data_IF_787987588529
#
_entry.id   IF_787987588529
#
_cell.length_a   1.000
_cell.length_b   1.000
_cell.length_c   1.000
_cell.angle_alpha   90.00
_cell.angle_beta   90.00
_cell.angle_gamma   90.00
#
_symmetry.space_group_name_H-M   'P 1'
#
loop_
_entity.id
_entity.type
_entity.pdbx_description
1 polymer ?
#
# COMPACT_ATOMS: atom_id res chain seq x y z
N UNK A 1 4.85 3.41 -41.96
CA UNK A 1 4.79 3.72 -41.07
C UNK A 1 5.89 3.05 -39.91
N UNK A 2 6.76 3.86 -39.87
CA UNK A 2 8.22 2.90 -39.50
C UNK A 2 8.22 3.04 -37.67
N UNK A 3 8.19 1.91 -37.04
CA UNK A 3 8.16 1.82 -36.00
C UNK A 3 9.48 2.66 -35.49
N UNK A 4 9.51 3.89 -35.03
CA UNK A 4 10.98 4.26 -34.70
C UNK A 4 10.95 3.28 -33.53
N UNK A 5 12.25 2.75 -33.69
CA UNK A 5 12.35 1.52 -32.21
C UNK A 5 13.21 2.23 -31.15
N UNK A 6 12.16 2.89 -29.84
CA UNK A 6 11.86 3.51 -28.75
C UNK A 6 12.71 2.16 -28.65
N UNK A 7 14.02 2.44 -27.58
CA UNK A 7 14.78 1.13 -26.75
C UNK A 7 13.78 0.98 -25.71
N UNK A 8 13.64 -0.31 -25.78
CA UNK A 8 13.01 -0.93 -24.49
C UNK A 8 13.87 -0.55 -23.09
N UNK A 9 14.01 0.59 -22.17
CA UNK A 9 15.04 0.65 -21.03
C UNK A 9 14.71 -1.03 -19.91
N UNK A 10 15.87 -1.30 -19.58
CA UNK A 10 15.52 -2.42 -18.77
C UNK A 10 15.50 -1.06 -17.36
N UNK A 11 14.19 -1.18 -16.55
CA UNK A 11 13.64 -0.54 -15.55
C UNK A 11 14.64 -1.13 -14.45
N UNK A 12 14.73 -2.40 -14.16
CA UNK A 12 15.04 -3.09 -13.23
C UNK A 12 16.08 -4.50 -13.45
N UNK A 13 16.71 -4.91 -12.36
CA UNK A 13 17.62 -6.21 -12.45
C UNK A 13 17.97 -6.26 -10.71
N UNK A 14 17.24 -7.14 -10.56
CA UNK A 14 17.49 -7.44 -8.96
C UNK A 14 17.95 -9.09 -8.53
N UNK A 15 18.63 -9.19 -7.80
CA UNK A 15 18.94 -10.70 -7.46
C UNK A 15 18.50 -10.58 -5.92
N UNK A 16 17.66 -11.28 -5.08
CA UNK A 16 17.44 -11.26 -3.84
C UNK A 16 17.54 -12.52 -3.23
N UNK A 17 18.64 -12.36 -2.25
CA UNK A 17 18.73 -14.06 -1.75
C UNK A 17 18.30 -13.76 0.26
N UNK A 18 17.53 -14.77 0.58
CA UNK A 18 16.46 -14.68 1.82
C UNK A 18 17.02 -15.78 2.97
N UNK A 19 17.27 -15.28 4.23
CA UNK A 19 17.60 -16.66 4.90
C UNK A 19 16.40 -16.29 6.00
N UNK A 20 15.44 -17.56 6.68
CA UNK A 20 14.43 -17.75 7.20
C UNK A 20 15.09 -18.62 8.60
N UNK A 21 14.60 -18.20 9.90
CA UNK A 21 15.14 -18.64 10.61
C UNK A 21 13.96 -18.65 11.90
N UNK A 22 13.57 -20.34 12.44
CA UNK A 22 12.37 -20.22 13.23
C UNK A 22 13.11 -20.97 14.69
N UNK A 23 12.63 -20.35 15.77
CA UNK A 23 13.67 -20.78 17.02
C UNK A 23 11.97 -20.96 17.94
N UNK A 24 12.60 -22.21 18.67
CA UNK A 24 11.31 -22.29 19.80
C UNK A 24 12.04 -22.76 20.39
N UNK A 25 12.26 -22.46 22.26
CA UNK A 25 12.52 -22.10 23.33
C UNK A 25 11.46 -23.17 24.04
N UNK A 26 10.90 -23.95 24.90
CA UNK A 26 10.61 -24.73 25.46
C UNK A 26 8.83 -24.72 25.19
N UNK A 27 7.97 -24.32 25.83
CA UNK A 27 6.67 -24.85 25.11
C UNK A 27 6.34 -23.21 24.85
N UNK A 28 7.01 -22.24 24.98
CA UNK A 28 5.88 -20.93 25.78
C UNK A 28 6.77 -19.64 24.85
N UNK A 29 8.55 -20.11 23.99
CA UNK A 29 8.86 -18.82 23.55
C UNK A 29 9.20 -19.22 22.06
N UNK A 30 8.38 -18.66 21.08
CA UNK A 30 9.00 -18.86 19.77
C UNK A 30 9.90 -17.80 19.41
N UNK A 31 10.92 -17.97 18.14
CA UNK A 31 11.13 -16.98 17.53
C UNK A 31 11.24 -17.00 16.24
N UNK A 32 10.84 -15.80 15.37
CA UNK A 32 11.52 -15.63 13.96
C UNK A 32 12.38 -14.13 13.67
N UNK A 33 13.37 -15.00 13.03
CA UNK A 33 14.07 -14.02 12.26
C UNK A 33 14.17 -14.51 10.69
N UNK A 34 14.43 -12.93 9.84
CA UNK A 34 13.99 -12.47 8.57
C UNK A 34 14.84 -12.02 7.77
N UNK A 35 15.86 -12.10 6.94
CA UNK A 35 16.95 -11.53 6.38
C UNK A 35 16.59 -11.74 4.90
N UNK A 36 16.83 -10.62 4.15
CA UNK A 36 16.84 -10.60 2.94
C UNK A 36 17.91 -9.75 2.20
N UNK A 37 18.99 -10.12 1.54
CA UNK A 37 20.00 -9.25 1.16
C UNK A 37 19.69 -9.26 -0.42
N UNK A 38 19.51 -8.20 -0.94
CA UNK A 38 19.34 -7.94 -2.34
C UNK A 38 20.25 -6.82 -3.01
N UNK A 39 20.83 -7.58 -3.97
CA UNK A 39 21.63 -7.02 -5.15
C UNK A 39 20.93 -6.02 -6.02
N UNK A 40 20.99 -4.78 -6.33
CA UNK A 40 20.13 -4.00 -7.28
C UNK A 40 21.30 -3.96 -8.25
N UNK A 41 21.80 -4.80 -9.30
CA UNK A 41 22.63 -4.64 -10.56
C UNK A 41 22.76 -3.72 -11.33
N UNK A 42 21.83 -2.19 -11.00
CA UNK A 42 22.05 -1.02 -11.56
C UNK A 42 22.97 -0.40 -11.33
N UNK A 43 23.96 0.17 -11.53
CA UNK A 43 24.47 0.97 -11.45
C UNK A 43 23.50 2.78 -11.27
N UNK A 44 23.93 3.47 -10.25
CA UNK A 44 23.46 4.89 -10.01
C UNK A 44 24.15 6.06 -9.92
N UNK A 45 25.15 6.05 -10.15
CA UNK A 45 26.13 7.30 -9.85
C UNK A 45 25.56 8.43 -10.22
N UNK A 46 25.39 9.45 -9.73
CA UNK A 46 24.62 11.01 -10.45
C UNK A 46 25.96 11.84 -10.54
N UNK A 47 26.93 11.48 -10.01
CA UNK A 47 28.22 12.46 -10.54
C UNK A 47 29.76 11.75 -10.50
N UNK A 48 30.70 12.45 -10.89
CA UNK A 48 31.77 11.83 -11.03
C UNK A 48 32.18 11.31 -9.85
N UNK A 49 32.03 12.34 -8.59
CA UNK A 49 32.08 11.75 -6.89
C UNK A 49 31.57 10.36 -6.57
N UNK A 50 30.12 9.98 -7.34
CA UNK A 50 29.31 8.71 -7.45
C UNK A 50 30.54 7.92 -8.00
N UNK A 51 31.04 8.07 -9.35
CA UNK A 51 31.87 7.15 -9.94
C UNK A 51 32.69 6.29 -8.90
N UNK A 52 32.88 7.08 -7.71
CA UNK A 52 34.45 6.71 -6.76
C UNK A 52 33.51 6.02 -5.77
N UNK A 53 32.04 6.23 -5.45
CA UNK A 53 31.54 5.20 -4.44
C UNK A 53 31.08 3.80 -4.71
N UNK A 54 31.62 2.86 -4.13
CA UNK A 54 31.35 1.59 -4.42
C UNK A 54 29.82 1.16 -4.30
N UNK A 55 29.26 2.02 -3.24
CA UNK A 55 27.45 1.51 -2.71
C UNK A 55 26.67 1.98 -3.66
N UNK A 56 27.21 3.11 -4.69
CA UNK A 56 26.61 3.50 -5.49
C UNK A 56 26.66 2.83 -7.38
N UNK A 57 27.76 1.98 -7.28
CA UNK A 57 28.66 1.13 -8.96
C UNK A 57 27.58 -0.17 -8.12
N UNK A 58 27.80 -0.63 -7.12
CA UNK A 58 27.38 -2.18 -6.73
C UNK A 58 26.04 -1.91 -5.76
N UNK A 59 25.13 -1.29 -6.09
CA UNK A 59 24.09 -1.29 -4.64
C UNK A 59 23.96 -2.34 -4.48
N UNK A 60 23.02 -2.15 -2.82
CA UNK A 60 22.53 -3.64 -1.92
C UNK A 60 21.96 -3.11 -0.74
N UNK A 61 21.09 -3.61 -0.63
CA UNK A 61 20.70 -2.97 0.62
C UNK A 61 19.96 -4.59 1.68
N UNK A 62 19.62 -4.18 2.52
CA UNK A 62 19.23 -5.31 3.54
C UNK A 62 17.73 -5.38 4.21
N UNK A 63 17.09 -5.95 3.76
CA UNK A 63 15.17 -6.02 4.32
C UNK A 63 15.51 -7.14 5.51
N UNK A 64 14.13 -6.89 5.76
CA UNK A 64 13.77 -7.88 7.01
C UNK A 64 12.31 -8.08 7.48
N UNK A 65 11.35 -8.52 7.18
CA UNK A 65 9.68 -8.54 7.05
C UNK A 65 9.34 -9.51 8.58
N UNK A 66 9.95 -10.09 9.44
CA UNK A 66 9.93 -10.88 11.05
C UNK A 66 11.41 -11.15 11.37
N UNK A 67 11.59 -10.00 12.61
CA UNK A 67 12.64 -10.28 13.52
C UNK A 67 11.72 -9.86 15.29
N UNK A 68 11.21 -10.93 15.56
CA UNK A 68 10.44 -11.02 16.97
C UNK A 68 10.58 -12.24 17.55
N UNK A 69 10.17 -12.01 18.85
CA UNK A 69 10.40 -12.73 19.85
C UNK A 69 8.69 -12.54 20.61
N UNK A 70 8.03 -14.10 20.71
CA UNK A 70 7.10 -14.40 20.95
C UNK A 70 6.72 -15.26 22.13
N UNK A 71 6.30 -14.58 23.24
CA UNK A 71 5.95 -15.32 24.46
C UNK A 71 4.16 -16.03 24.30
N UNK A 72 4.45 -17.15 24.31
CA UNK A 72 2.65 -17.87 24.80
C UNK A 72 2.47 -18.08 26.35
N UNK A 73 1.14 -17.96 26.26
CA UNK A 73 0.46 -18.12 27.64
C UNK A 73 1.22 -17.09 29.07
N UNK A 74 1.49 -15.82 28.86
CA UNK A 74 2.03 -14.97 29.75
C UNK A 74 1.11 -14.95 30.99
N UNK A 75 1.53 -15.32 32.06
CA UNK A 75 0.37 -15.26 32.79
C UNK A 75 -1.08 -15.68 33.19
N UNK A 76 -1.43 -15.94 31.99
CA UNK A 76 -2.83 -16.33 31.50
C UNK A 76 -2.55 -17.27 30.20
N UNK A 77 -3.61 -18.55 30.28
CA UNK A 77 -3.62 -19.18 29.04
C UNK A 77 -4.86 -18.26 28.31
N UNK A 78 -3.71 -18.80 26.32
CA UNK A 78 -4.44 -18.18 25.75
C UNK A 78 -3.72 -16.60 25.60
N UNK A 79 -3.12 -16.07 26.82
CA UNK A 79 -2.49 -14.72 26.14
C UNK A 79 -0.87 -14.42 25.65
N UNK A 80 -0.91 -13.93 24.47
CA UNK A 80 0.48 -14.20 23.86
C UNK A 80 1.14 -12.88 24.15
N UNK A 81 2.46 -12.63 23.61
CA UNK A 81 2.58 -11.31 23.68
C UNK A 81 4.40 -11.23 22.90
N UNK A 82 3.78 -10.42 21.97
CA UNK A 82 5.11 -10.89 20.85
C UNK A 82 5.81 -9.22 20.45
N UNK A 83 6.89 -9.25 20.09
CA UNK A 83 7.72 -7.94 20.54
C UNK A 83 8.69 -8.39 19.82
N UNK A 84 9.17 -6.83 18.73
CA UNK A 84 9.73 -6.88 18.14
C UNK A 84 9.19 -6.37 16.21
N UNK A 85 10.30 -6.48 14.99
CA UNK A 85 10.00 -6.21 13.86
C UNK A 85 8.86 -7.07 13.27
N UNK A 86 7.55 -7.06 13.10
CA UNK A 86 6.83 -8.10 12.75
C UNK A 86 5.81 -7.19 11.25
N UNK A 87 4.82 -7.74 10.95
CA UNK A 87 3.51 -7.41 10.10
C UNK A 87 2.51 -7.74 10.99
N UNK A 88 1.31 -7.12 11.09
CA UNK A 88 0.12 -7.19 11.36
C UNK A 88 -0.76 -6.74 10.50
N UNK A 89 -1.52 -7.77 9.94
CA UNK A 89 -2.21 -7.14 9.03
C UNK A 89 -3.61 -7.56 8.83
N UNK A 90 -5.14 -7.20 8.95
CA UNK A 90 -6.17 -7.28 9.66
C UNK A 90 -7.17 -7.46 7.95
N UNK A 91 -8.26 -7.68 8.50
CA UNK A 91 -8.92 -8.22 7.80
C UNK A 91 -9.30 -9.18 6.50
N UNK A 92 -9.67 -9.49 5.48
CA UNK A 92 -10.09 -10.80 4.67
C UNK A 92 -9.86 -10.35 3.77
N UNK A 93 -9.87 -9.05 2.80
CA UNK A 93 -10.28 -9.14 1.65
C UNK A 93 -8.92 -9.34 0.90
N UNK A 94 -8.72 -9.98 -0.62
CA UNK A 94 -7.73 -9.98 -1.52
C UNK A 94 -6.67 -8.93 -1.91
N UNK A 95 -5.60 -8.42 -1.31
CA UNK A 95 -4.36 -7.40 -0.85
C UNK A 95 -5.27 -6.56 -0.93
N UNK A 96 -6.25 -5.58 -0.52
CA UNK A 96 -7.14 -4.55 -0.15
C UNK A 96 -7.89 -4.25 0.90
N UNK A 97 -7.04 -4.12 1.98
CA UNK A 97 -7.71 -4.14 2.96
C UNK A 97 -7.85 -2.67 4.05
N UNK A 98 -8.44 -1.89 3.52
CA UNK A 98 -9.41 -0.80 4.36
C UNK A 98 -9.32 -1.17 5.58
N UNK A 99 -9.13 -2.27 6.21
CA UNK A 99 -9.09 -2.17 7.76
C UNK A 99 -7.60 -2.46 8.62
N UNK A 100 -7.08 -2.86 7.29
CA UNK A 100 -5.08 -2.85 8.14
C UNK A 100 -4.42 -1.57 7.84
N UNK A 101 -4.29 -0.85 9.22
CA UNK A 101 -3.64 0.20 9.15
C UNK A 101 -2.41 0.41 10.39
N UNK A 102 -2.31 -0.58 10.48
CA UNK A 102 -0.80 -0.82 11.83
C UNK A 102 0.21 -1.19 11.07
N UNK A 103 0.60 -1.54 9.59
CA UNK A 103 1.54 -1.19 8.74
C UNK A 103 1.60 -1.02 7.83
N UNK A 104 2.59 0.08 7.29
CA UNK A 104 2.81 0.85 5.82
C UNK A 104 2.56 0.01 4.50
N UNK A 105 1.89 0.30 3.73
CA UNK A 105 2.20 -0.19 2.07
C UNK A 105 3.54 -0.23 2.10
N UNK A 106 4.16 -1.23 0.94
CA UNK A 106 4.73 -1.16 0.38
C UNK A 106 4.48 -1.04 -1.10
N UNK A 107 4.60 0.02 -1.93
CA UNK A 107 3.78 0.58 -2.95
C UNK A 107 4.90 0.54 -4.33
N UNK A 108 6.21 0.34 -3.80
CA UNK A 108 7.81 0.86 -5.19
C UNK A 108 7.51 -0.24 -5.88
N UNK A 109 7.11 -1.32 -5.47
CA UNK A 109 7.12 -2.79 -7.04
C UNK A 109 5.65 -3.27 -7.19
N UNK A 110 5.32 -2.64 -8.01
CA UNK A 110 3.80 -2.87 -9.00
C UNK A 110 3.86 -4.53 -8.95
N UNK A 111 4.58 -5.24 -9.08
CA UNK A 111 4.93 -6.35 -9.11
C UNK A 111 4.38 -7.64 -7.65
N UNK A 112 4.63 -6.26 -6.37
CA UNK A 112 4.71 -6.67 -5.23
C UNK A 112 3.21 -6.02 -4.36
N UNK A 113 2.44 -5.81 -5.16
CA UNK A 113 1.02 -4.81 -5.43
C UNK A 113 0.55 -5.94 -3.30
N UNK A 114 0.22 -4.70 -2.86
CA UNK A 114 -0.47 -5.05 -1.67
C UNK A 114 0.65 -5.86 -0.34
N UNK A 115 1.39 -5.45 -0.80
CA UNK A 115 2.46 -6.32 0.29
C UNK A 115 2.41 -4.96 1.71
N UNK A 116 2.45 -5.42 2.78
CA UNK A 116 2.78 -4.07 4.10
C UNK A 116 4.66 -4.45 4.19
N UNK A 117 5.06 -2.87 4.53
CA UNK A 117 6.06 -2.93 5.78
C UNK A 117 6.30 -3.01 6.28
N UNK A 118 7.12 -4.09 7.64
CA UNK A 118 7.33 -4.75 8.94
C UNK A 118 7.89 -3.54 9.58
N UNK A 119 7.10 -3.21 10.73
CA UNK A 119 7.55 -2.16 11.60
C UNK A 119 7.49 -2.87 13.01
N UNK A 120 8.64 -1.87 14.01
CA UNK A 120 8.88 -2.36 15.19
C UNK A 120 7.57 -1.91 16.10
N UNK A 121 6.98 -3.31 17.06
CA UNK A 121 5.75 -3.22 17.82
C UNK A 121 5.47 -3.96 18.58
N UNK A 122 4.81 -3.76 19.60
CA UNK A 122 4.57 -4.48 20.44
C UNK A 122 3.18 -5.41 20.34
N UNK A 123 2.95 -6.45 20.49
CA UNK A 123 1.45 -7.26 19.99
C UNK A 123 1.17 -8.33 21.48
N UNK A 124 0.06 -8.06 21.97
CA UNK A 124 -0.72 -8.54 22.95
C UNK A 124 -1.91 -9.08 22.40
N UNK A 125 -1.95 -10.67 22.41
CA UNK A 125 -3.26 -11.36 21.56
C UNK A 125 -3.59 -12.78 22.87
N UNK A 126 -5.14 -12.10 23.02
CA UNK A 126 -5.80 -13.23 24.07
C UNK A 126 -6.52 -13.75 23.18
N UNK A 127 -6.40 -15.39 23.03
CA UNK A 127 -7.83 -16.51 22.58
C UNK A 127 -7.93 -17.36 23.30
N UNK A 128 -9.16 -16.79 24.26
CA UNK A 128 -9.46 -18.25 25.21
C UNK A 128 -10.15 -19.28 24.76
N UNK A 129 -9.82 -19.87 24.77
CA UNK A 129 -11.19 -21.64 24.49
C UNK A 129 -12.37 -21.22 24.95
N UNK A 130 -12.83 -20.25 24.37
CA UNK A 130 -14.56 -19.82 24.34
C UNK A 130 -15.51 -20.76 23.17
N UNK A 131 -16.48 -21.29 23.33
CA UNK A 131 -17.31 -21.72 22.52
C UNK A 131 -19.09 -22.12 23.16
N UNK A 132 -19.83 -21.58 22.28
CA UNK A 132 -21.01 -22.16 22.50
C UNK A 132 -21.69 -22.94 21.61
N UNK A 133 -22.26 -24.19 21.76
CA UNK A 133 -23.27 -24.34 20.72
C UNK A 133 -23.03 -26.37 20.83
N UNK A 134 -23.83 -26.51 19.77
CA UNK A 134 -23.43 -27.93 19.80
C UNK A 134 -21.90 -28.44 19.78
N UNK A 135 -21.11 -29.59 20.36
CA UNK A 135 -19.56 -29.49 20.98
C UNK A 135 -19.23 -30.56 18.79
N UNK A 136 -19.80 -30.38 18.33
CA UNK A 136 -19.15 -30.67 16.81
C UNK A 136 -19.36 -29.78 15.79
N UNK A 137 -20.37 -28.88 16.33
CA UNK A 137 -21.04 -27.99 15.30
C UNK A 137 -21.20 -26.15 16.14
N UNK A 138 -20.19 -25.97 16.75
CA UNK A 138 -20.66 -25.02 17.57
C UNK A 138 -20.73 -23.92 16.60
N UNK A 139 -21.79 -22.74 17.57
CA UNK A 139 -22.57 -21.47 16.65
C UNK A 139 -21.68 -20.22 17.06
N UNK A 140 -21.02 -20.23 18.37
CA UNK A 140 -20.11 -19.43 18.04
C UNK A 140 -18.88 -20.10 19.18
N UNK A 141 -17.55 -19.64 18.47
CA UNK A 141 -16.10 -19.72 18.51
C UNK A 141 -15.29 -19.23 18.35
N UNK A 142 -14.22 -19.03 18.53
CA UNK A 142 -12.54 -18.90 18.20
C UNK A 142 -12.87 -17.27 18.30
N UNK A 143 -13.02 -16.76 19.71
CA UNK A 143 -13.09 -15.39 20.00
C UNK A 143 -11.69 -14.82 20.48
N UNK A 144 -11.25 -13.58 20.32
CA UNK A 144 -10.10 -13.20 19.92
C UNK A 144 -9.86 -11.51 20.48
N UNK A 145 -9.17 -11.30 21.08
CA UNK A 145 -8.71 -9.87 20.70
C UNK A 145 -7.16 -9.77 20.76
N UNK A 146 -6.86 -8.80 20.34
CA UNK A 146 -5.67 -8.33 20.05
C UNK A 146 -5.26 -6.59 20.26
N UNK A 147 -4.49 -6.32 20.67
CA UNK A 147 -4.08 -5.01 20.91
C UNK A 147 -2.59 -4.63 20.43
N UNK A 148 -2.47 -3.90 19.50
CA UNK A 148 -0.80 -3.54 18.98
C UNK A 148 -0.67 -2.14 19.57
N UNK A 149 0.60 -1.96 19.80
CA UNK A 149 1.39 -0.86 19.87
C UNK A 149 2.76 -0.58 19.05
N UNK A 150 2.73 0.28 18.73
CA UNK A 150 3.76 0.90 17.52
C UNK A 150 4.30 1.95 18.35
N UNK A 151 5.62 2.03 18.54
CA UNK A 151 6.45 3.28 19.38
C UNK A 151 6.66 4.32 18.12
N UNK A 152 6.61 3.89 16.50
CA UNK A 152 7.64 4.82 16.05
C UNK A 152 6.45 4.09 14.52
N UNK A 153 6.67 5.78 13.96
CA UNK A 153 5.64 5.80 12.63
C UNK A 153 6.74 5.43 11.50
N UNK A 154 6.20 4.61 10.70
CA UNK A 154 6.77 4.14 9.22
C UNK A 154 6.31 4.78 8.23
N UNK A 155 6.64 5.23 7.48
CA UNK A 155 5.42 5.62 6.15
C UNK A 155 5.83 4.75 5.01
N UNK A 156 4.48 4.93 3.95
CA UNK A 156 4.44 4.25 2.84
C UNK A 156 6.14 4.32 2.11
N UNK A 157 6.29 2.79 1.24
CA UNK A 157 7.47 2.49 0.75
C UNK A 157 6.88 3.16 -1.22
N UNK A 158 6.93 4.38 -1.28
CA UNK A 158 6.51 4.70 -2.74
C UNK A 158 7.19 4.63 -3.89
N UNK A 159 6.63 4.45 -5.45
CA UNK A 159 7.45 4.35 -6.37
C UNK A 159 8.17 5.66 -6.90
N UNK A 160 9.58 5.06 -7.46
CA UNK A 160 10.11 6.34 -7.83
C UNK A 160 9.31 7.36 -9.13
N UNK A 161 8.12 7.09 -9.62
CA UNK A 161 6.92 7.82 -10.26
C UNK A 161 6.34 8.72 -8.92
N UNK A 162 6.31 8.54 -8.10
CA UNK A 162 5.38 9.25 -6.93
C UNK A 162 5.92 10.60 -6.61
N UNK A 163 7.12 11.17 -6.81
CA UNK A 163 7.54 12.88 -6.91
C UNK A 163 6.60 13.56 -8.02
N UNK A 164 5.89 12.44 -9.21
CA UNK A 164 5.25 13.49 -9.78
C UNK A 164 4.07 13.60 -9.31
N UNK A 165 3.38 13.31 -8.35
CA UNK A 165 2.08 13.29 -8.02
C UNK A 165 2.16 15.04 -7.17
N UNK A 166 3.69 15.74 -6.80
CA UNK A 166 3.54 17.03 -6.55
C UNK A 166 4.40 17.90 -7.54
N UNK A 167 5.09 17.29 -8.71
CA UNK A 167 5.50 18.16 -9.71
C UNK A 167 5.40 17.89 -10.85
N UNK A 168 4.42 17.16 -11.45
CA UNK A 168 3.40 17.04 -12.76
C UNK A 168 2.15 18.35 -12.79
N UNK A 169 2.26 19.44 -13.61
CA UNK A 169 1.09 19.96 -13.59
C UNK A 169 -0.10 19.46 -13.73
N UNK A 170 -0.36 18.67 -15.07
CA UNK A 170 -1.39 17.56 -15.32
C UNK A 170 -2.02 17.04 -14.10
N UNK A 171 -1.09 16.47 -12.84
CA UNK A 171 -1.25 15.54 -11.82
C UNK A 171 -2.03 16.62 -10.95
N UNK A 172 -1.29 18.02 -10.31
CA UNK A 172 -1.54 18.95 -9.37
C UNK A 172 -3.18 19.51 -10.38
N UNK A 173 -3.12 19.30 -11.60
CA UNK A 173 -4.63 19.77 -12.04
C UNK A 173 -5.75 19.17 -11.61
N UNK A 174 -5.20 17.94 -11.78
CA UNK A 174 -6.43 16.39 -11.49
C UNK A 174 -6.94 16.71 -9.89
N UNK A 175 -5.73 16.81 -9.38
CA UNK A 175 -5.73 16.76 -7.62
C UNK A 175 -6.61 17.93 -6.94
N UNK A 176 -6.24 18.74 -7.74
CA UNK A 176 -6.67 20.09 -7.22
C UNK A 176 -8.44 20.15 -7.21
N UNK A 177 -8.41 20.02 -5.60
CA UNK A 177 -10.11 19.83 -5.31
C UNK A 177 -10.41 20.93 -4.51
N UNK A 178 -9.72 22.34 -4.20
CA UNK A 178 -10.41 23.45 -3.84
C UNK A 178 -9.81 24.34 -5.28
N UNK A 179 -10.88 25.27 -5.01
CA UNK A 179 -11.36 26.36 -6.07
C UNK A 179 -9.86 27.46 -5.87
N UNK A 180 -9.30 27.80 -4.54
CA UNK A 180 -7.38 28.23 -4.36
C UNK A 180 -6.48 27.79 -5.63
N UNK A 181 -6.57 26.62 -5.03
CA UNK A 181 -5.43 25.40 -5.69
C UNK A 181 -6.11 25.76 -7.42
N UNK A 182 -7.19 25.59 -8.17
CA UNK A 182 -7.39 25.56 -9.19
C UNK A 182 -7.45 26.93 -9.71
N UNK A 183 -7.62 28.11 -8.68
CA UNK A 183 -7.34 29.64 -9.12
C UNK A 183 -5.61 29.60 -9.76
N UNK A 184 -5.33 29.40 -8.92
CA UNK A 184 -3.15 29.06 -8.69
C UNK A 184 -2.70 28.69 -9.48
N UNK A 185 -3.05 27.43 -10.03
CA UNK A 185 -3.15 26.67 -11.22
C UNK A 185 -3.47 27.31 -12.77
N UNK A 186 -4.49 27.89 -12.80
CA UNK A 186 -4.92 28.70 -13.55
C UNK A 186 -4.02 30.05 -14.56
N UNK A 187 -3.34 30.58 -12.86
CA UNK A 187 -2.75 31.86 -12.87
C UNK A 187 -1.65 31.61 -14.02
N UNK A 188 -1.01 30.01 -13.03
CA UNK A 188 0.53 29.62 -13.33
C UNK A 188 0.33 29.98 -15.03
N UNK A 189 -1.16 29.19 -15.73
CA UNK A 189 -0.74 29.31 -16.96
C UNK A 189 -1.01 30.28 -17.98
N UNK A 190 -1.47 31.25 -17.08
CA UNK A 190 -1.37 32.47 -17.65
C UNK A 190 -0.20 33.41 -17.49
N UNK A 191 0.87 32.78 -17.08
CA UNK A 191 2.65 33.28 -17.08
C UNK A 191 3.26 32.70 -18.65
N UNK A 192 2.83 33.28 -18.82
CA UNK A 192 3.81 32.65 -20.47
C UNK A 192 5.18 33.10 -20.20
N UNK A 193 5.91 31.99 -20.33
CA UNK A 193 7.86 32.15 -20.29
C UNK A 193 8.06 32.13 -18.90
N UNK A 194 6.90 31.57 -18.35
CA UNK A 194 7.68 31.44 -16.26
C UNK A 194 7.98 29.90 -16.87
N UNK A 195 9.04 29.57 -15.54
CA UNK A 195 9.26 28.25 -15.47
C UNK A 195 8.82 27.60 -14.06
N UNK A 196 8.59 26.63 -13.96
CA UNK A 196 8.34 26.45 -12.55
C UNK A 196 8.90 25.06 -11.97
N UNK A 197 9.58 25.29 -11.02
CA UNK A 197 9.91 24.18 -9.99
C UNK A 197 9.56 23.63 -8.77
N UNK A 198 9.35 22.53 -8.62
CA UNK A 198 8.38 22.07 -7.38
C UNK A 198 9.20 21.59 -6.49
N UNK A 199 9.77 21.45 -5.04
CA UNK A 199 10.66 21.12 -4.22
C UNK A 199 9.68 20.28 -3.45
N UNK A 200 9.35 18.87 -2.90
CA UNK A 200 8.54 18.34 -2.18
C UNK A 200 9.76 18.25 -0.81
N UNK A 201 9.57 18.32 0.75
CA UNK A 201 10.26 17.89 1.35
C UNK A 201 9.68 17.12 2.36
N UNK A 202 9.40 16.09 3.15
CA UNK A 202 8.88 15.11 3.89
C UNK A 202 9.35 15.88 5.38
N UNK A 203 8.29 15.89 6.37
CA UNK A 203 8.36 15.82 7.31
C UNK A 203 7.51 14.36 8.31
N UNK A 204 8.84 13.92 9.09
CA UNK A 204 7.83 12.56 10.02
C UNK A 204 7.03 13.43 10.93
N UNK A 205 6.38 12.35 11.56
CA UNK A 205 5.60 12.81 13.04
C UNK A 205 6.68 12.55 13.72
N UNK A 206 7.36 13.92 14.59
CA UNK A 206 8.33 13.60 15.81
C UNK A 206 8.24 12.28 16.39
N UNK A 207 9.33 11.47 17.30
CA UNK A 207 9.55 10.10 17.45
C UNK A 207 9.34 10.36 19.09
N UNK A 208 7.78 10.39 19.47
CA UNK A 208 7.32 10.58 21.24
C UNK A 208 6.18 9.62 21.09
N UNK A 209 6.05 9.66 22.90
CA UNK A 209 4.93 8.77 22.83
C UNK A 209 3.21 8.97 22.47
N UNK A 210 3.44 10.48 22.92
CA UNK A 210 2.00 11.34 21.57
C UNK A 210 1.94 10.51 20.34
N UNK A 211 3.06 10.77 19.64
CA UNK A 211 3.13 9.94 18.49
C UNK A 211 2.98 8.74 17.62
N UNK A 212 3.06 7.68 18.97
CA UNK A 212 3.08 6.44 18.39
C UNK A 212 1.51 5.88 17.98
N UNK A 213 1.18 5.05 17.68
CA UNK A 213 0.47 4.01 16.90
C UNK A 213 -0.39 3.01 17.47
N UNK A 214 -1.41 2.85 17.83
CA UNK A 214 -2.09 1.82 18.34
C UNK A 214 -3.16 1.35 17.72
N UNK A 215 -3.40 -0.04 18.31
CA UNK A 215 -4.52 -0.64 17.12
C UNK A 215 -5.41 -1.64 18.37
N UNK A 216 -6.71 -1.69 18.59
CA UNK A 216 -7.18 -2.97 18.51
C UNK A 216 -7.82 -4.08 17.81
N UNK A 217 -8.61 -4.94 17.34
CA UNK A 217 -9.21 -6.30 16.89
C UNK A 217 -9.91 -7.43 18.18
N UNK A 218 -10.77 -7.14 17.40
CA UNK A 218 -11.57 -8.24 18.60
C UNK A 218 -12.13 -8.86 17.51
N UNK A 219 -11.84 -10.16 17.22
CA UNK A 219 -12.22 -11.45 16.10
C UNK A 219 -13.73 -12.62 16.73
N UNK A 220 -14.11 -12.87 15.93
CA UNK A 220 -15.11 -14.31 16.54
C UNK A 220 -15.77 -14.53 15.78
N UNK A 221 -15.85 -16.39 15.64
CA UNK A 221 -16.78 -17.40 14.68
C UNK A 221 -18.17 -17.06 15.00
N UNK A 222 -19.39 -16.78 14.50
CA UNK A 222 -20.74 -16.91 14.52
C UNK A 222 -21.38 -17.56 13.66
N UNK A 223 -22.27 -18.42 13.98
CA UNK A 223 -22.88 -19.14 12.65
C UNK A 223 -22.81 -19.33 11.29
N UNK A 224 -20.89 -19.97 11.32
CA UNK A 224 -20.48 -20.25 9.87
C UNK A 224 -20.26 -19.17 9.11
N UNK A 225 -20.10 -17.73 9.74
CA UNK A 225 -19.53 -16.70 9.78
C UNK A 225 -18.05 -15.60 10.14
N UNK A 226 -17.34 -16.02 9.65
CA UNK A 226 -15.83 -15.20 10.67
C UNK A 226 -16.32 -13.61 10.57
N UNK A 227 -15.84 -12.81 12.14
CA UNK A 227 -16.42 -11.73 11.75
C UNK A 227 -15.09 -10.49 12.35
N UNK A 228 -15.24 -9.80 12.77
CA UNK A 228 -13.70 -8.66 13.41
C UNK A 228 -14.50 -7.06 13.49
N UNK A 229 -14.48 -6.87 14.52
CA UNK A 229 -14.15 -5.35 14.63
C UNK A 229 -12.98 -4.95 14.62
N UNK A 230 -12.35 -3.67 14.55
CA UNK A 230 -10.83 -3.15 14.36
C UNK A 230 -11.00 -1.91 14.64
N UNK A 231 -10.43 -0.80 15.85
CA UNK A 231 -9.90 0.54 15.79
C UNK A 231 -8.60 0.80 15.68
N UNK A 232 -8.03 1.47 14.84
CA UNK A 232 -6.75 1.92 14.72
C UNK A 232 -6.58 3.58 15.23
N UNK A 233 -5.47 4.26 15.87
CA UNK A 233 -5.63 5.71 16.04
C UNK A 233 -3.70 5.53 15.60
N UNK A 234 -3.40 6.20 14.20
CA UNK A 234 -1.81 6.59 14.32
C UNK A 234 -1.84 7.35 13.01
N UNK A 235 -1.40 7.46 11.96
CA UNK A 235 -0.97 8.00 10.61
C UNK A 235 -1.42 7.66 9.62
N UNK A 236 -2.19 8.19 8.34
CA UNK A 236 -1.80 7.87 6.81
C UNK A 236 -0.61 7.30 7.24
N UNK A 237 -0.70 6.49 5.91
CA UNK A 237 1.02 6.02 5.66
C UNK A 237 1.62 7.26 4.25
N UNK A 238 0.67 7.84 3.18
CA UNK A 238 0.38 8.89 2.45
C UNK A 238 0.90 9.73 2.79
N UNK A 239 1.77 10.79 2.34
CA UNK A 239 2.01 12.17 2.65
C UNK A 239 1.03 13.05 1.92
N UNK A 240 0.70 14.08 2.44
CA UNK A 240 0.29 15.03 1.66
C UNK A 240 0.67 16.42 1.79
N UNK A 241 0.27 17.51 1.29
CA UNK A 241 0.71 19.10 1.03
C UNK A 241 0.10 19.50 2.17
N UNK A 242 1.28 20.06 3.17
CA UNK A 242 0.59 21.15 4.34
C UNK A 242 0.59 22.06 3.99
N UNK A 243 1.67 22.47 3.39
CA UNK A 243 2.16 24.12 2.89
C UNK A 243 2.84 23.81 1.45
N UNK A 244 2.53 25.17 0.94
CA UNK A 244 3.81 25.11 -0.31
C UNK A 244 3.73 26.83 -0.24
N UNK A 245 5.36 27.25 -0.45
CA UNK A 245 6.24 28.33 -0.29
C UNK A 245 6.61 28.82 -1.88
N UNK A 246 5.85 29.79 -2.75
CA UNK A 246 6.44 30.12 -3.81
C UNK A 246 7.19 31.21 -3.86
N UNK A 247 8.41 30.77 -4.47
CA UNK A 247 9.16 32.02 -4.34
C UNK A 247 9.66 32.90 -5.91
N UNK A 248 9.41 33.55 -6.24
CA UNK A 248 10.05 34.46 -7.40
C UNK A 248 11.81 34.59 -7.38
N UNK A 249 12.24 34.11 -8.95
CA UNK A 249 13.57 34.51 -8.64
C UNK A 249 13.07 35.94 -9.42
N UNK A 250 13.63 37.18 -9.09
CA UNK A 250 13.63 38.62 -9.77
C UNK A 250 14.74 38.51 -10.83
N UNK A 251 15.64 37.89 -11.39
CA UNK A 251 16.03 38.25 -12.19
C UNK A 251 16.06 36.81 -13.39
N UNK A 252 14.62 35.90 -13.47
CA UNK A 252 14.77 35.30 -14.24
C UNK A 252 13.07 34.87 -14.17
N UNK A 253 12.30 34.47 -15.38
CA UNK A 253 11.00 33.88 -15.44
C UNK A 253 10.95 32.81 -14.97
N UNK A 254 11.07 32.44 -13.36
CA UNK A 254 11.05 31.42 -12.77
C UNK A 254 10.71 31.75 -11.66
N UNK A 255 9.85 30.47 -11.08
CA UNK A 255 9.19 30.26 -9.24
C UNK A 255 9.54 28.85 -8.76
N UNK A 256 10.21 29.09 -7.46
CA UNK A 256 10.31 27.82 -7.10
C UNK A 256 9.99 27.63 -6.03
N UNK A 257 8.82 26.21 -6.05
CA UNK A 257 7.91 26.19 -4.96
C UNK A 257 7.70 25.12 -4.39
N UNK A 258 8.27 25.17 -2.99
CA UNK A 258 8.70 24.36 -1.82
C UNK A 258 7.53 23.95 -1.52
N UNK A 259 7.17 22.36 -1.41
CA UNK A 259 6.14 21.84 -0.74
C UNK A 259 6.94 20.85 0.51
N UNK A 260 5.74 21.15 1.63
CA UNK A 260 6.07 20.43 2.90
C UNK A 260 5.53 19.45 2.84
N UNK A 261 5.79 18.14 3.08
CA UNK A 261 4.45 17.16 3.24
C UNK A 261 4.67 16.62 4.38
N UNK A 262 3.73 16.35 4.77
CA UNK A 262 2.99 15.80 6.46
C UNK A 262 2.28 14.73 6.40
N UNK A 263 2.39 13.67 7.35
CA UNK A 263 1.14 12.49 7.47
C UNK A 263 0.43 12.56 8.60
N UNK A 264 -0.98 13.06 7.92
CA UNK A 264 -2.01 13.43 8.64
C UNK A 264 -2.39 11.99 9.65
N UNK A 265 -3.38 12.71 11.05
CA UNK A 265 -3.25 11.29 11.82
C UNK A 265 -4.68 11.08 12.19
N UNK A 266 -4.93 10.28 12.08
CA UNK A 266 -6.43 9.61 11.47
C UNK A 266 -6.69 8.66 12.28
N UNK A 267 -7.77 8.04 13.04
CA UNK A 267 -8.46 7.11 13.44
C UNK A 267 -9.21 6.28 12.19
N UNK A 268 -9.54 4.78 12.78
CA UNK A 268 -10.08 3.99 11.61
C UNK A 268 -11.03 3.52 12.52
N UNK A 269 -12.60 3.13 12.77
CA UNK A 269 -13.29 2.05 13.04
C UNK A 269 -13.48 0.76 11.68
N UNK A 270 -13.28 -0.30 11.85
CA UNK A 270 -13.08 -0.81 10.98
C UNK A 270 -13.82 -2.16 11.62
N UNK A 271 -14.43 -3.15 10.88
CA UNK A 271 -15.49 -4.20 10.54
C UNK A 271 -15.08 -5.36 9.35
N UNK A 272 -15.07 -6.20 9.64
CA UNK A 272 -14.77 -7.40 8.40
C UNK A 272 -15.39 -8.33 9.09
N UNK A 273 -15.77 -9.38 7.26
CA UNK A 273 -17.15 -10.49 7.88
C UNK A 273 -16.17 -11.47 6.29
N UNK A 274 -16.48 -12.84 6.63
CA UNK A 274 -15.66 -13.83 5.39
C UNK A 274 -16.66 -15.10 6.12
N UNK A 275 -17.12 -15.81 5.05
CA UNK A 275 -17.95 -17.44 4.93
C UNK A 275 -17.40 -17.77 3.43
N UNK A 276 -17.84 -19.02 3.50
CA UNK A 276 -17.55 -20.20 2.44
C UNK A 276 -19.08 -20.83 2.39
N UNK A 277 -19.69 -20.35 1.29
CA UNK A 277 -21.00 -20.77 0.86
C UNK A 277 -21.25 -22.27 0.31
N UNK A 278 -21.55 -23.20 1.78
CA UNK A 278 -21.32 -24.87 0.78
C UNK A 278 -22.25 -25.16 0.28
N UNK A 279 -23.39 -24.73 -0.48
CA UNK A 279 -24.10 -25.03 -1.10
C UNK A 279 -24.22 -24.60 -2.53
N UNK A 280 -22.77 -23.43 -3.00
CA UNK A 280 -22.64 -23.48 -3.87
C UNK A 280 -21.22 -23.57 -3.90
N UNK A 281 -20.52 -24.68 -3.57
CA UNK A 281 -19.61 -25.65 -3.94
C UNK A 281 -18.39 -24.88 -3.19
N UNK A 282 -18.43 -24.42 -2.34
CA UNK A 282 -17.40 -23.65 -1.43
C UNK A 282 -16.85 -21.71 -1.69
N UNK A 283 -17.61 -21.52 -2.62
CA UNK A 283 -17.86 -20.25 -2.91
C UNK A 283 -17.53 -19.28 -1.66
N UNK A 284 -16.19 -18.63 -1.64
CA UNK A 284 -15.86 -17.53 -0.87
C UNK A 284 -16.18 -16.21 -1.08
N UNK A 285 -16.79 -15.91 -0.09
CA UNK A 285 -17.69 -14.43 0.34
C UNK A 285 -16.75 -13.60 1.86
N UNK A 286 -16.55 -12.12 1.12
CA UNK A 286 -16.10 -11.08 2.43
C UNK A 286 -16.42 -9.42 2.12
N UNK A 287 -16.71 -9.25 3.06
CA UNK A 287 -16.71 -7.89 3.01
C UNK A 287 -15.77 -7.50 4.10
N UNK A 288 -15.28 -5.85 3.78
CA UNK A 288 -14.35 -5.15 5.14
C UNK A 288 -15.14 -3.51 4.61
N UNK A 289 -14.94 -3.24 5.45
CA UNK A 289 -15.58 -1.71 5.71
C UNK A 289 -14.96 -1.03 6.99
N UNK A 290 -14.41 0.63 6.60
CA UNK A 290 -13.66 1.52 7.95
C UNK A 290 -14.05 2.48 7.24
N UNK A 291 -14.37 3.34 8.32
CA UNK A 291 -14.59 4.60 8.66
C UNK A 291 -13.33 5.33 8.63
N UNK A 292 -12.93 6.19 8.32
CA UNK A 292 -11.94 6.84 8.47
C UNK A 292 -12.09 8.21 9.29
N UNK A 293 -11.44 8.30 10.23
CA UNK A 293 -11.96 9.59 10.59
C UNK A 293 -10.71 10.66 11.15
N UNK A 294 -10.67 12.08 10.89
CA UNK A 294 -9.70 12.84 10.48
C UNK A 294 -9.68 14.38 11.61
N UNK A 295 -9.30 15.32 11.46
CA UNK A 295 -8.80 16.59 11.98
C UNK A 295 -9.09 17.36 10.55
N UNK A 296 -9.18 18.49 10.77
CA UNK A 296 -9.15 19.74 9.84
C UNK A 296 -7.91 19.48 9.43
N UNK A 297 -7.46 19.16 7.74
CA UNK A 297 -6.25 19.12 6.94
C UNK A 297 -6.26 20.56 5.92
N UNK A 298 -5.02 21.36 6.67
CA UNK A 298 -5.08 22.85 6.41
C UNK A 298 -3.73 22.64 5.15
N UNK A 299 -3.48 23.66 4.43
CA UNK A 299 -2.60 23.65 3.06
C UNK A 299 -2.62 25.19 3.25
N UNK A 300 -1.66 25.45 4.07
CA UNK A 300 -1.06 27.23 3.23
C UNK A 300 0.11 27.28 2.08
N UNK A 301 -0.84 28.05 1.27
CA UNK A 301 0.36 28.63 0.56
C UNK A 301 0.43 29.85 0.47
N UNK A 302 1.85 30.30 0.25
CA UNK A 302 2.14 31.38 0.86
C UNK A 302 3.30 31.89 -0.81
N UNK A 303 2.67 32.68 -1.63
CA UNK A 303 3.27 33.16 -2.69
C UNK A 303 3.52 34.50 -2.59
N UNK A 304 3.76 34.88 -1.41
CA UNK A 304 3.81 36.59 -1.25
C UNK A 304 5.09 36.74 -2.01
N UNK A 305 6.37 35.81 -2.25
CA UNK A 305 7.44 36.15 -3.01
C UNK A 305 7.30 36.33 -4.09
N UNK A 306 6.04 36.09 -4.45
CA UNK A 306 5.93 36.43 -6.01
C UNK A 306 5.08 37.63 -6.67
N UNK A 307 5.11 37.72 -7.79
CA UNK A 307 3.74 39.04 -8.00
C UNK A 307 2.62 38.57 -7.57
N UNK A 308 2.62 37.60 -7.20
CA UNK A 308 0.67 37.51 -6.95
C UNK A 308 0.49 37.72 -5.37
N UNK A 309 1.68 38.02 -4.86
CA UNK A 309 1.54 38.32 -3.20
C UNK A 309 0.42 38.36 -2.28
N UNK A 310 0.47 37.10 -2.77
CA UNK A 310 -0.90 36.57 -1.55
C UNK A 310 -0.26 35.57 -0.96
N UNK A 311 -1.31 35.12 0.58
CA UNK A 311 -1.08 34.38 1.61
C UNK A 311 -2.19 33.37 1.62
N UNK A 312 -2.27 32.02 1.18
CA UNK A 312 -3.70 31.74 1.61
C UNK A 312 -3.79 30.84 2.50
N UNK A 313 -4.56 30.66 3.03
CA UNK A 313 -5.02 29.78 4.12
C UNK A 313 -6.01 28.86 3.75
N UNK A 314 -5.55 27.35 3.34
CA UNK A 314 -7.06 26.62 2.62
C UNK A 314 -7.30 25.46 3.59
N UNK A 315 -8.46 24.97 4.10
CA UNK A 315 -8.82 24.08 4.35
C UNK A 315 -8.54 23.12 3.15
N UNK A 316 -8.50 21.77 3.07
CA UNK A 316 -7.97 21.31 2.29
C UNK A 316 -8.77 19.99 2.50
N UNK A 317 -9.29 19.59 3.51
CA UNK A 317 -9.88 18.54 4.15
C UNK A 317 -10.41 19.21 5.63
N UNK A 318 -12.44 19.61 5.50
CA UNK A 318 -12.70 20.05 7.03
C UNK A 318 -12.76 18.77 7.78
N UNK A 319 -12.88 18.23 9.14
CA UNK A 319 -12.78 17.47 9.90
C UNK A 319 -13.46 16.82 9.89
N UNK A 320 -13.89 15.62 10.08
CA UNK A 320 -15.17 14.45 9.68
C UNK A 320 -14.43 13.25 9.32
N UNK A 321 -15.43 12.39 9.05
CA UNK A 321 -14.92 11.33 8.20
C UNK A 321 -15.33 10.67 6.39
N UNK A 322 -14.91 9.46 6.28
CA UNK A 322 -14.94 8.99 4.85
C UNK A 322 -15.06 7.47 5.29
N UNK A 323 -15.24 6.83 4.69
CA UNK A 323 -15.83 5.37 4.55
C UNK A 323 -15.09 4.68 2.58
N UNK A 324 -14.37 3.37 3.83
CA UNK A 324 -13.66 2.99 2.33
C UNK A 324 -14.21 2.09 2.30
N UNK A 325 -14.37 0.49 1.69
CA UNK A 325 -15.40 -0.48 1.59
C UNK A 325 -14.87 -1.56 0.64
N UNK A 326 -13.97 -2.22 0.91
CA UNK A 326 -14.11 -3.77 -0.34
C UNK A 326 -15.29 -4.87 0.14
N UNK A 327 -15.57 -5.34 -1.04
CA UNK A 327 -16.52 -6.25 -0.91
C UNK A 327 -16.20 -7.87 -2.00
N UNK A 328 -15.82 -8.94 -2.10
CA UNK A 328 -15.38 -9.81 -2.77
C UNK A 328 -15.89 -11.10 -2.89
N UNK A 329 -16.00 -12.09 -3.46
CA UNK A 329 -16.33 -12.94 -3.88
C UNK A 329 -14.88 -13.85 -4.65
N UNK A 330 -14.58 -15.29 -4.74
CA UNK A 330 -14.06 -16.53 -5.14
C UNK A 330 -14.76 -17.35 -5.40
N UNK A 331 -14.52 -18.23 -6.72
CA UNK A 331 -15.25 -19.56 -6.87
C UNK A 331 -14.12 -20.75 -7.34
N UNK A 332 -13.82 -21.65 -7.38
CA UNK A 332 -13.33 -22.31 -8.31
C UNK A 332 -14.58 -23.28 -9.22
N UNK A 333 -14.85 -23.11 -10.31
CA UNK A 333 -15.65 -23.91 -10.80
C UNK A 333 -15.55 -24.91 -11.12
N UNK A 334 -14.05 -25.50 -11.44
CA UNK A 334 -13.57 -26.75 -12.11
C UNK A 334 -11.84 -26.65 -11.13
N UNK A 335 -11.29 -28.02 -11.12
CA UNK A 335 -9.86 -27.92 -10.48
C UNK A 335 -8.80 -26.68 -11.37
N UNK A 336 -9.50 -26.48 -12.58
CA UNK A 336 -8.32 -25.82 -13.30
C UNK A 336 -8.70 -24.28 -13.46
N UNK A 337 -9.58 -24.37 -13.25
CA UNK A 337 -9.96 -22.86 -12.64
C UNK A 337 -10.45 -22.08 -11.53
N UNK A 338 -9.75 -20.58 -11.47
CA UNK A 338 -10.25 -19.90 -10.00
C UNK A 338 -10.88 -18.95 -11.00
N UNK A 339 -11.32 -18.36 -9.96
CA UNK A 339 -11.78 -16.69 -10.44
C UNK A 339 -12.06 -15.77 -9.28
N UNK A 340 -11.34 -14.33 -9.42
CA UNK A 340 -11.57 -13.49 -8.51
C UNK A 340 -12.71 -12.73 -8.76
N UNK A 341 -13.01 -12.06 -7.43
CA UNK A 341 -13.95 -10.34 -8.11
C UNK A 341 -13.99 -9.98 -6.97
N UNK A 342 -13.51 -8.49 -6.82
CA UNK A 342 -13.80 -7.31 -5.53
C UNK A 342 -14.21 -6.25 -6.55
N UNK A 343 -15.23 -5.26 -5.25
CA UNK A 343 -15.63 -4.37 -5.70
C UNK A 343 -14.88 -3.68 -4.48
N UNK A 344 -14.04 -2.19 -4.88
CA UNK A 344 -13.76 -1.39 -3.95
C UNK A 344 -14.55 0.14 -3.78
N UNK A 345 -14.39 0.21 -2.88
CA UNK A 345 -14.72 2.03 -2.37
C UNK A 345 -13.86 2.38 -1.76
N UNK A 346 -12.71 3.50 -2.89
CA UNK A 346 -11.43 3.75 -2.14
C UNK A 346 -10.11 3.03 -2.24
N UNK A 347 -9.38 3.84 -3.33
CA UNK A 347 -8.26 3.30 -3.41
C UNK A 347 -7.61 3.58 -2.21
N UNK A 348 -5.99 3.14 -2.27
CA UNK A 348 -4.87 2.90 -0.92
C UNK A 348 -4.57 4.75 -0.70
N UNK A 349 -4.42 5.27 -1.55
CA UNK A 349 -4.11 6.31 -1.55
C UNK A 349 -4.88 7.60 -1.55
N UNK A 350 -5.97 7.52 -1.86
CA UNK A 350 -7.37 7.60 -1.60
C UNK A 350 -7.65 8.65 -0.36
N UNK A 351 -8.24 9.26 0.01
CA UNK A 351 -8.63 10.14 1.23
C UNK A 351 -9.67 11.32 1.12
N UNK A 352 -10.27 11.81 2.31
CA UNK A 352 -11.37 12.35 2.13
C UNK A 352 -12.47 11.52 1.02
N UNK A 353 -14.17 12.14 1.58
CA UNK A 353 -15.12 11.46 0.46
C UNK A 353 -15.15 11.98 -0.98
N UNK A 354 -14.85 13.13 -0.84
CA UNK A 354 -14.59 13.61 -2.70
C UNK A 354 -13.55 13.12 -3.69
N UNK A 355 -12.52 12.56 -3.37
CA UNK A 355 -11.50 12.01 -4.00
C UNK A 355 -11.37 10.50 -4.06
N UNK A 356 -13.09 9.77 -3.05
CA UNK A 356 -12.99 8.31 -3.27
C UNK A 356 -13.65 7.63 -4.37
N UNK A 357 -12.79 7.01 -5.38
CA UNK A 357 -13.32 6.58 -6.95
C UNK A 357 -13.96 5.02 -6.42
N UNK A 358 -14.12 4.21 -7.09
CA UNK A 358 -14.95 3.24 -7.56
C UNK A 358 -14.08 2.28 -7.67
N UNK A 359 -13.93 0.77 -7.57
CA UNK A 359 -13.23 0.26 -8.67
C UNK A 359 -13.40 -1.53 -8.67
N UNK A 360 -13.25 -2.13 -9.97
CA UNK A 360 -13.49 -3.37 -9.75
C UNK A 360 -12.07 -4.18 -9.95
N UNK A 361 -12.08 -5.27 -9.29
CA UNK A 361 -10.49 -6.20 -9.15
C UNK A 361 -11.02 -7.27 -9.56
N UNK A 362 -10.52 -8.00 -10.42
CA UNK A 362 -10.58 -8.57 -10.99
C UNK A 362 -9.27 -9.70 -11.16
N UNK A 363 -9.35 -11.46 -10.24
CA UNK A 363 -8.38 -12.46 -11.04
C UNK A 363 -8.39 -13.81 -11.52
N UNK A 364 -8.20 -14.41 -12.40
CA UNK A 364 -8.15 -15.37 -12.54
C UNK A 364 -6.96 -16.27 -12.73
N UNK A 365 -6.96 -17.51 -12.78
CA UNK A 365 -5.89 -18.45 -12.62
C UNK A 365 -6.66 -19.64 -13.39
N UNK A 366 -5.87 -20.22 -14.79
CA UNK A 366 -5.87 -21.53 -15.49
C UNK A 366 -4.27 -22.15 -15.48
N UNK A 367 -5.05 -23.54 -14.83
CA UNK A 367 -4.10 -24.19 -14.36
C UNK A 367 -4.06 -25.39 -15.23
N UNK A 368 -2.88 -25.55 -16.03
CA UNK A 368 -2.63 -26.74 -17.16
C UNK A 368 -1.17 -27.70 -16.32
N UNK A 369 -1.11 -28.57 -17.41
CA UNK A 369 -0.21 -30.19 -17.07
C UNK A 369 0.07 -29.82 -15.66
N UNK A 370 -1.26 -30.41 -15.29
CA UNK A 370 -1.64 -30.66 -13.63
C UNK A 370 -1.28 -29.77 -12.49
N UNK A 371 -0.89 -28.59 -13.06
CA UNK A 371 -0.79 -27.02 -12.14
C UNK A 371 0.51 -26.70 -12.25
N UNK A 372 1.63 -27.54 -13.01
CA UNK A 372 2.74 -26.98 -13.13
C UNK A 372 3.23 -25.91 -14.42
N UNK A 373 1.83 -25.47 -14.60
CA UNK A 373 1.73 -24.12 -15.93
C UNK A 373 0.67 -23.66 -15.34
N UNK A 374 0.67 -22.19 -15.11
CA UNK A 374 -0.49 -21.46 -14.96
C UNK A 374 -0.34 -20.17 -15.69
N UNK A 375 -1.89 -20.25 -16.43
CA UNK A 375 -1.77 -18.42 -17.13
C UNK A 375 -2.65 -17.73 -15.48
N UNK A 376 -1.84 -16.73 -15.08
CA UNK A 376 -2.53 -15.89 -14.15
C UNK A 376 -3.04 -14.37 -14.92
N UNK A 377 -3.88 -14.05 -14.73
CA UNK A 377 -4.59 -12.54 -15.12
C UNK A 377 -5.21 -12.26 -14.27
N UNK A 378 -4.57 -10.99 -13.18
CA UNK A 378 -4.88 -9.81 -12.76
C UNK A 378 -5.63 -8.44 -13.46
N UNK A 379 -6.40 -7.69 -12.73
CA UNK A 379 -6.62 -6.27 -13.61
C UNK A 379 -7.75 -5.56 -12.36
N UNK A 380 -7.34 -4.20 -12.84
CA UNK A 380 -8.23 -3.31 -11.86
C UNK A 380 -8.67 -2.46 -12.95
N UNK A 381 -9.90 -1.92 -12.74
CA UNK A 381 -10.64 -0.92 -13.42
C UNK A 381 -10.79 0.11 -12.42
N UNK A 382 -10.59 1.58 -12.84
CA UNK A 382 -11.62 2.34 -11.55
C UNK A 382 -12.67 2.85 -12.81
N UNK A 383 -13.79 2.56 -12.16
CA UNK A 383 -15.09 2.91 -13.00
C UNK A 383 -15.32 4.30 -12.99
N UNK A 384 -15.21 5.28 -12.73
CA UNK A 384 -15.01 6.83 -12.87
C UNK A 384 -14.18 7.27 -14.19
N UNK A 385 -13.03 6.92 -14.38
CA UNK A 385 -12.16 7.67 -15.26
C UNK A 385 -11.97 6.66 -16.38
N UNK A 386 -12.51 5.75 -16.06
CA UNK A 386 -12.03 3.92 -17.13
C UNK A 386 -10.74 3.77 -17.30
N UNK A 387 -9.88 4.13 -16.86
CA UNK A 387 -8.83 3.06 -16.84
C UNK A 387 -8.42 2.12 -16.11
N UNK A 388 -7.02 1.44 -16.20
CA UNK A 388 -7.36 0.20 -16.12
C UNK A 388 -5.81 -0.54 -16.01
N UNK A 389 -5.86 -1.37 -15.23
CA UNK A 389 -4.51 -1.93 -14.67
C UNK A 389 -4.66 -3.69 -15.30
N UNK A 390 -3.96 -4.22 -16.01
CA UNK A 390 -3.84 -5.69 -16.53
C UNK A 390 -2.49 -6.15 -16.57
N UNK A 391 -2.75 -7.49 -15.63
CA UNK A 391 -0.89 -7.82 -15.05
C UNK A 391 -1.54 -9.64 -15.42
N UNK A 392 -0.85 -9.86 -16.46
CA UNK A 392 -0.73 -11.11 -17.51
C UNK A 392 0.10 -11.89 -17.00
N UNK A 393 0.46 -13.28 -16.74
CA UNK A 393 1.79 -13.81 -15.77
C UNK A 393 1.26 -15.23 -16.88
N UNK A 394 2.34 -15.54 -16.81
CA UNK A 394 2.66 -17.30 -17.68
C UNK A 394 3.78 -18.14 -16.22
N UNK A 395 3.18 -18.27 -15.27
CA UNK A 395 4.07 -18.63 -14.39
C UNK A 395 4.27 -20.71 -14.98
N UNK A 396 5.62 -20.70 -14.72
CA UNK A 396 5.96 -22.37 -14.82
C UNK A 396 6.61 -22.86 -13.37
N UNK A 397 6.40 -24.43 -13.29
CA UNK A 397 6.98 -24.94 -12.49
C UNK A 397 8.11 -25.85 -12.66
N UNK A 398 9.30 -25.84 -13.47
CA UNK A 398 10.03 -27.13 -14.35
C UNK A 398 10.05 -28.03 -13.53
N UNK A 399 10.68 -27.76 -12.03
CA UNK A 399 11.26 -28.32 -11.13
C UNK A 399 11.04 -27.73 -10.04
N UNK A 400 10.86 -29.12 -8.89
CA UNK A 400 10.78 -29.07 -7.40
C UNK A 400 10.84 -27.88 -7.18
N UNK A 401 10.42 -27.24 -5.96
CA UNK A 401 10.67 -25.65 -5.91
C UNK A 401 11.22 -24.56 -6.55
N UNK A 402 11.28 -24.52 -7.43
CA UNK A 402 11.37 -23.62 -8.80
C UNK A 402 9.79 -23.30 -9.26
N UNK A 403 10.15 -21.69 -9.67
CA UNK A 403 9.09 -20.65 -10.30
C UNK A 403 10.00 -20.30 -11.49
N UNK A 404 9.48 -19.92 -12.68
CA UNK A 404 9.92 -19.39 -13.42
C UNK A 404 8.20 -18.13 -14.09
N UNK A 405 8.97 -17.03 -13.85
CA UNK A 405 7.25 -15.86 -14.22
C UNK A 405 7.75 -15.20 -15.39
N UNK A 406 6.90 -15.55 -16.72
CA UNK A 406 6.64 -14.62 -17.04
C UNK A 406 5.68 -13.58 -17.67
N UNK A 407 5.61 -12.03 -17.32
CA UNK A 407 4.26 -11.37 -17.97
C UNK A 407 4.93 -10.15 -17.54
N UNK A 408 3.88 -9.48 -17.78
CA UNK A 408 3.76 -7.73 -18.38
C UNK A 408 2.11 -6.65 -17.18
N UNK A 409 3.18 -6.02 -16.82
CA UNK A 409 1.95 -4.83 -15.86
C UNK A 409 2.05 -4.04 -16.63
N UNK A 410 1.01 -3.64 -17.04
CA UNK A 410 0.23 -2.86 -18.51
C UNK A 410 -0.66 -1.68 -17.66
N UNK A 411 -0.54 -0.47 -17.88
CA UNK A 411 -1.36 0.39 -17.47
C UNK A 411 -1.91 1.53 -18.81
N UNK A 412 -3.35 1.59 -18.98
CA UNK A 412 -4.23 1.99 -19.52
C UNK A 412 -4.98 3.04 -19.39
N UNK A 413 -5.11 4.21 -19.99
CA UNK A 413 -6.24 5.36 -19.34
C UNK A 413 -5.44 6.80 -20.20
N UNK A 414 -6.52 7.42 -20.12
CA UNK A 414 -6.14 9.08 -20.15
C UNK A 414 -4.48 9.47 -19.50
N UNK A 415 -3.77 10.31 -20.11
CA UNK A 415 -3.08 10.66 -19.16
C UNK A 415 -3.29 11.68 -18.09
N UNK A 416 -4.18 11.91 -17.61
CA UNK A 416 -5.18 12.66 -16.63
C UNK A 416 -6.13 11.67 -15.82
N UNK A 417 -5.66 10.43 -16.43
CA UNK A 417 -6.65 8.58 -15.14
C UNK A 417 -5.87 8.42 -14.35
N UNK A 418 -6.00 7.86 -13.46
CA UNK A 418 -5.40 7.47 -11.68
C UNK A 418 -4.64 6.35 -12.71
N UNK A 419 -4.78 5.47 -13.65
CA UNK A 419 -3.62 4.48 -14.00
C UNK A 419 -3.05 4.72 -15.51
N UNK A 420 -3.69 6.31 -16.13
CA UNK A 420 -2.90 6.74 -17.17
C UNK A 420 -2.06 7.67 -17.30
N UNK A 421 -2.00 8.29 -15.88
CA UNK A 421 -0.84 9.47 -15.28
C UNK A 421 0.28 8.99 -15.61
N UNK A 422 1.26 9.13 -15.54
CA UNK A 422 2.87 9.15 -15.56
C UNK A 422 3.07 9.27 -14.00
N UNK A 423 2.29 9.45 -12.91
CA UNK A 423 2.54 9.02 -11.68
C UNK A 423 2.26 7.17 -11.02
N UNK A 424 1.38 7.18 -11.69
CA UNK A 424 1.28 5.23 -11.69
C UNK A 424 2.40 4.49 -11.94
N UNK A 425 3.20 5.07 -12.97
CA UNK A 425 4.68 4.60 -13.57
C UNK A 425 4.62 4.15 -15.12
N UNK A 426 5.62 3.39 -15.38
CA UNK A 426 5.69 2.79 -16.49
C UNK A 426 4.89 1.40 -16.78
N UNK A 427 4.36 1.21 -17.78
CA UNK A 427 4.29 -0.02 -18.32
C UNK A 427 5.40 -0.99 -18.54
N UNK A 428 5.48 -2.35 -17.12
CA UNK A 428 6.83 -2.72 -17.60
C UNK A 428 6.41 -4.78 -18.13
N UNK A 429 7.30 -5.20 -18.42
CA UNK A 429 7.18 -7.13 -18.79
C UNK A 429 8.51 -7.25 -17.88
N UNK A 430 8.53 -8.24 -17.92
CA UNK A 430 9.33 -8.90 -16.48
C UNK A 430 9.40 -10.38 -16.68
N UNK A 431 10.50 -10.86 -16.34
CA UNK A 431 11.47 -12.13 -15.83
C UNK A 431 11.33 -12.25 -14.54
N UNK A 432 10.89 -13.61 -13.93
CA UNK A 432 11.76 -13.59 -12.23
C UNK A 432 11.76 -14.90 -12.13
N UNK A 433 12.88 -15.16 -12.09
CA UNK A 433 13.13 -17.00 -11.54
C UNK A 433 13.02 -17.04 -9.72
N UNK A 434 12.45 -17.80 -9.65
CA UNK A 434 13.04 -17.98 -7.74
C UNK A 434 12.98 -19.46 -7.48
N UNK A 435 14.24 -20.20 -6.94
CA UNK A 435 14.28 -21.40 -6.31
C UNK A 435 14.08 -21.25 -4.22
N UNK A 436 13.42 -21.82 -4.16
CA UNK A 436 13.46 -22.57 -2.38
C UNK A 436 13.92 -23.64 -2.02
N UNK A 437 15.24 -23.20 -1.25
CA UNK A 437 15.79 -24.22 -0.98
C UNK A 437 15.47 -25.40 0.76
#
# INVERSE_FOLDING_TARGET
MFVDSKSVPIERLETTAGLKSKGKFGSNVRMLADVELIFDERPNPQDFSGLTNRALLDPWRVESDALFVEFLDVGLDGLDLRMGRQQVIWGTADRFHPTSNLNALDVEDSLRFGESIANEMVTLRYNPELWFGDEDEPWFEEFSLEFVFVPIFKPAQLPNSAGLAFTDPVELERQADSKVLKELLDAQKLLLGYSFSYSPNIVLPERNIENSMMGARMGWHLLGLDLSLSYFRGFDDFPRAEKVVALQDDKKLHVDSQITLTYPRIQVLGADMATSVKWLDGMGLWFEGAMVLHDDLYRVIDASGTTLSNVVLETEHEAGHFFKATVGVDYSPTPWLYINVQYLHGFLDEFGSASLDDYIVAGMDIKMARGTVVLRSFGIVNIQDQSVVAFPQLIMMPWNNSELTLGAFLFFGKDDSKFGSAVAGASTAFMKAKVIF
#
